data_IF_483799543611
#
_entry.id   IF_483799543611
#
_cell.length_a   1.000
_cell.length_b   1.000
_cell.length_c   1.000
_cell.angle_alpha   90.00
_cell.angle_beta   90.00
_cell.angle_gamma   90.00
#
_symmetry.space_group_name_H-M   'P 1'
#
loop_
_entity.id
_entity.type
_entity.pdbx_description
1 polymer ?
#
# COMPACT_ATOMS: atom_id res chain seq x y z
N UNK A 1 -34.96 2.16 15.20
CA UNK A 1 -34.90 0.70 15.59
C UNK A 1 -33.25 1.29 14.52
N UNK A 2 -32.22 1.14 15.70
CA UNK A 2 -30.82 1.30 15.16
C UNK A 2 -30.15 0.41 14.48
N UNK A 3 -29.81 1.09 13.22
CA UNK A 3 -28.88 -0.04 11.97
C UNK A 3 -27.41 0.57 12.86
N UNK A 4 -26.95 -0.27 13.69
CA UNK A 4 -25.18 -0.44 13.88
C UNK A 4 -24.41 -0.95 12.60
N UNK A 5 -24.16 -0.21 11.74
CA UNK A 5 -23.32 -0.26 10.63
C UNK A 5 -22.06 -1.11 11.51
N UNK A 6 -22.19 -2.68 10.67
CA UNK A 6 -20.71 -3.21 11.33
C UNK A 6 -19.68 -3.08 10.67
N UNK A 7 -18.69 -2.70 11.54
CA UNK A 7 -17.43 -2.67 10.84
C UNK A 7 -16.86 -4.00 10.52
N UNK A 8 -17.22 -4.42 9.76
CA UNK A 8 -16.45 -5.90 9.37
C UNK A 8 -14.98 -5.37 9.46
N UNK A 9 -14.33 -6.83 10.46
CA UNK A 9 -12.96 -6.87 10.25
C UNK A 9 -12.57 -7.15 8.97
N UNK A 10 -12.17 -6.46 7.86
CA UNK A 10 -11.58 -6.63 6.52
C UNK A 10 -10.22 -6.44 7.01
N UNK A 11 -9.67 -7.72 6.72
CA UNK A 11 -8.31 -8.46 6.37
C UNK A 11 -7.31 -7.23 6.08
N UNK A 12 -6.21 -6.65 5.96
CA UNK A 12 -5.52 -5.40 5.59
C UNK A 12 -5.59 -6.03 4.24
N UNK A 13 -5.66 -5.40 3.12
CA UNK A 13 -5.08 -5.52 1.70
C UNK A 13 -4.07 -6.09 1.57
N UNK A 14 -2.82 -5.93 2.45
CA UNK A 14 -1.62 -6.22 1.75
C UNK A 14 -1.48 -7.71 2.72
N UNK A 15 -2.00 -7.78 3.42
CA UNK A 15 -1.16 -9.58 3.93
C UNK A 15 -1.70 -10.20 3.05
N UNK A 16 -2.41 -10.58 2.00
CA UNK A 16 -2.43 -11.53 1.09
C UNK A 16 -2.10 -11.10 -0.27
N UNK A 17 -1.54 -9.60 -0.41
CA UNK A 17 -0.55 -9.49 -1.80
C UNK A 17 0.18 -10.20 -2.60
N UNK A 18 0.90 -10.03 -3.52
CA UNK A 18 1.61 -10.56 -4.35
C UNK A 18 2.85 -9.92 -3.19
N UNK A 19 3.42 -8.82 -3.06
CA UNK A 19 4.15 -8.63 -2.84
C UNK A 19 4.78 -9.20 -1.44
N UNK A 20 3.69 -9.44 -0.20
CA UNK A 20 3.71 -10.11 1.05
C UNK A 20 3.76 -11.86 0.53
N UNK A 21 3.54 -11.95 -0.55
CA UNK A 21 3.70 -13.15 -0.45
C UNK A 21 5.11 -13.21 -1.34
N UNK A 22 5.76 -12.41 -1.57
CA UNK A 22 7.34 -12.72 -2.42
C UNK A 22 8.38 -12.70 -1.28
N UNK A 23 8.24 -11.33 -0.07
CA UNK A 23 8.72 -10.51 0.09
C UNK A 23 9.11 -11.10 1.66
N UNK A 24 7.93 -11.81 2.11
CA UNK A 24 7.43 -11.85 3.47
C UNK A 24 6.56 -10.50 4.08
N UNK A 25 6.18 -10.62 5.22
CA UNK A 25 5.16 -10.70 5.84
C UNK A 25 5.91 -8.84 6.49
N UNK A 26 6.30 -8.19 6.19
CA UNK A 26 7.00 -6.91 6.39
C UNK A 26 6.42 -5.47 6.22
N UNK A 27 6.70 -4.70 6.73
CA UNK A 27 6.18 -2.95 6.60
C UNK A 27 6.38 -2.80 5.35
N UNK A 28 7.80 -2.62 4.65
CA UNK A 28 7.99 -2.50 3.83
C UNK A 28 6.80 -3.27 2.46
N UNK A 29 6.76 -4.05 2.06
CA UNK A 29 5.80 -4.93 1.26
C UNK A 29 4.55 -4.64 1.28
N UNK A 30 4.10 -4.57 2.68
CA UNK A 30 2.89 -4.28 2.79
C UNK A 30 2.32 -2.64 2.53
N UNK A 31 2.97 -1.95 2.79
CA UNK A 31 2.75 -0.43 2.78
C UNK A 31 2.71 0.25 0.94
N UNK A 32 3.84 -0.92 0.54
CA UNK A 32 3.79 -0.58 -1.01
C UNK A 32 2.43 -1.23 -1.66
N UNK A 33 2.42 -2.26 -1.36
CA UNK A 33 0.65 -3.28 -1.68
C UNK A 33 -0.01 -2.06 -1.50
N UNK A 34 -0.47 -1.70 -0.12
CA UNK A 34 -1.59 -0.59 0.05
C UNK A 34 -1.52 0.58 -0.80
N UNK A 35 -0.28 1.14 -1.49
CA UNK A 35 0.02 2.25 -2.12
C UNK A 35 -0.31 1.91 -3.70
N UNK A 36 0.06 0.32 -4.37
CA UNK A 36 -0.43 -0.12 -5.63
C UNK A 36 -1.66 -0.21 -5.44
N UNK A 37 -2.51 -0.15 -4.02
CA UNK A 37 -4.16 -0.89 -4.61
C UNK A 37 -4.68 0.13 -4.82
N UNK A 38 -4.36 1.85 -4.79
CA UNK A 38 -4.95 2.43 -5.13
C UNK A 38 -4.61 3.43 -5.66
N UNK A 39 -3.59 3.15 -7.24
CA UNK A 39 -2.28 3.97 -7.97
C UNK A 39 -2.95 5.48 -8.14
N UNK A 40 -4.06 5.34 -8.23
CA UNK A 40 -4.45 6.98 -8.91
C UNK A 40 -4.76 8.30 -7.58
N UNK A 41 -4.80 7.18 -6.24
CA UNK A 41 -5.60 8.03 -5.38
C UNK A 41 -4.53 8.22 -4.31
N UNK A 42 -4.52 10.27 -4.24
CA UNK A 42 -3.77 10.57 -2.69
C UNK A 42 -4.12 9.70 -1.54
N UNK A 43 -3.27 9.29 -0.62
CA UNK A 43 -3.74 8.56 0.85
C UNK A 43 -3.14 9.41 1.68
N UNK A 44 -3.60 9.59 2.96
CA UNK A 44 -2.98 10.55 3.95
C UNK A 44 -2.80 8.60 4.70
N UNK A 45 -1.49 9.51 6.06
CA UNK A 45 -0.79 8.43 6.28
C UNK A 45 -1.73 7.05 7.07
N UNK A 46 -3.06 7.58 7.72
CA UNK A 46 -3.77 6.43 8.26
C UNK A 46 -4.60 5.74 7.06
N UNK A 47 -4.89 5.85 6.60
CA UNK A 47 -5.81 5.22 5.05
C UNK A 47 -4.10 3.91 4.74
N UNK A 48 -3.12 4.77 4.68
CA UNK A 48 -2.15 3.99 4.25
C UNK A 48 -1.60 2.78 4.82
N UNK A 49 -1.87 3.14 6.18
CA UNK A 49 -2.08 2.12 7.71
C UNK A 49 -2.83 1.44 7.73
N UNK A 50 -4.31 2.11 7.56
CA UNK A 50 -5.02 0.79 7.65
C UNK A 50 -5.23 -0.32 6.72
N UNK A 51 -4.77 -0.22 5.23
CA UNK A 51 -4.80 -0.90 3.88
C UNK A 51 -3.47 -1.76 4.26
N UNK A 52 -2.39 -1.50 4.78
CA UNK A 52 -0.93 -2.08 5.31
C UNK A 52 -1.13 -3.14 6.42
N UNK A 53 -1.84 -2.75 7.17
CA UNK A 53 -2.28 -3.45 8.27
C UNK A 53 -1.36 -3.28 9.63
N UNK A 54 -0.38 -1.99 9.29
CA UNK A 54 0.70 -1.35 10.42
C UNK A 54 0.07 -0.10 11.16
N UNK A 55 1.18 0.03 11.80
CA UNK A 55 0.76 1.66 12.74
C UNK A 55 1.29 2.55 11.85
N UNK A 56 1.11 3.99 11.74
CA UNK A 56 0.75 4.69 11.62
C UNK A 56 2.32 5.14 11.48
N UNK A 57 3.23 5.13 12.85
CA UNK A 57 4.26 5.19 13.00
C UNK A 57 4.93 4.46 12.06
N UNK A 58 4.69 3.21 11.91
CA UNK A 58 5.46 2.50 10.64
C UNK A 58 5.77 3.01 9.23
N UNK A 59 4.35 3.42 9.24
CA UNK A 59 4.38 4.25 7.98
C UNK A 59 4.96 5.31 7.77
N UNK A 60 5.40 6.18 8.35
CA UNK A 60 6.20 7.78 8.85
C UNK A 60 7.69 6.83 8.39
N UNK A 61 7.80 5.76 9.19
CA UNK A 61 9.48 5.36 8.95
C UNK A 61 9.86 4.86 7.83
N UNK A 62 9.20 4.45 7.07
CA UNK A 62 9.49 3.95 5.42
C UNK A 62 8.99 4.76 4.75
N UNK A 63 7.92 5.84 4.84
CA UNK A 63 7.66 6.92 3.71
C UNK A 63 8.70 7.53 2.77
N UNK A 64 9.55 8.37 3.91
CA UNK A 64 10.94 8.94 3.42
C UNK A 64 11.21 8.52 2.30
N UNK A 65 12.25 7.27 2.24
CA UNK A 65 12.66 6.44 1.55
C UNK A 65 12.27 5.52 0.61
N UNK A 66 10.53 5.60 0.42
CA UNK A 66 9.64 5.77 -0.52
C UNK A 66 9.88 6.92 -1.78
N UNK A 67 9.77 7.76 -1.39
CA UNK A 67 9.99 8.93 -1.81
C UNK A 67 11.55 9.18 -2.31
N UNK A 68 12.48 9.12 -1.64
CA UNK A 68 13.94 9.30 -2.31
C UNK A 68 14.30 7.81 -2.99
N UNK A 69 13.57 7.11 -3.22
CA UNK A 69 13.83 6.03 -4.21
C UNK A 69 12.71 5.95 -5.31
N UNK A 70 11.87 7.64 -5.41
CA UNK A 70 11.34 7.66 -5.82
C UNK A 70 9.71 6.68 -6.91
N UNK A 71 9.60 5.88 -5.46
CA UNK A 71 8.42 5.46 -5.93
C UNK A 71 6.97 5.82 -5.38
N UNK A 72 7.19 6.72 -4.50
CA UNK A 72 5.96 7.29 -3.97
C UNK A 72 6.22 8.89 -3.59
N UNK A 73 4.64 9.78 -4.18
CA UNK A 73 5.27 11.30 -4.48
C UNK A 73 4.06 11.91 -3.06
N UNK A 74 4.65 12.51 -2.62
CA UNK A 74 4.28 13.70 -1.72
C UNK A 74 3.40 15.06 -2.66
N UNK A 75 2.34 14.77 -3.48
CA UNK A 75 2.03 16.14 -4.37
C UNK A 75 1.37 17.11 -3.56
N UNK A 76 0.80 17.11 -2.43
CA UNK A 76 0.03 18.09 -1.64
C UNK A 76 -0.62 17.93 0.20
N UNK A 77 -1.04 18.79 0.51
CA UNK A 77 -1.21 18.67 2.17
C UNK A 77 -3.04 19.42 1.53
N UNK A 78 -3.85 18.35 2.67
CA UNK A 78 -5.34 18.66 2.96
C UNK A 78 -5.45 18.83 4.31
N UNK A 79 -6.02 19.89 4.99
CA UNK A 79 -6.40 20.02 6.10
C UNK A 79 -5.00 19.46 7.24
N UNK A 80 -3.56 19.83 7.02
CA UNK A 80 -2.83 20.05 7.64
C UNK A 80 -2.42 18.15 7.90
N UNK A 81 -2.75 17.57 6.95
CA UNK A 81 -2.08 16.09 6.71
C UNK A 81 -1.74 16.10 4.95
N UNK A 82 -0.55 15.64 5.19
CA UNK A 82 0.28 15.29 4.12
C UNK A 82 -0.19 13.76 3.23
N UNK A 83 -0.26 14.20 1.96
CA UNK A 83 -0.83 13.03 0.84
C UNK A 83 -0.20 12.59 -0.12
N UNK A 84 -0.15 10.84 0.20
CA UNK A 84 0.86 10.46 -0.64
C UNK A 84 0.35 9.10 -1.85
N UNK A 85 0.70 9.07 -3.18
CA UNK A 85 0.82 8.13 -3.76
C UNK A 85 1.43 7.36 -4.62
N UNK A 86 1.85 6.26 -5.27
CA UNK A 86 2.50 6.04 -5.86
C UNK A 86 2.75 6.63 -6.88
N UNK A 87 4.08 6.92 -7.71
CA UNK A 87 4.93 7.63 -8.74
C UNK A 87 4.82 6.59 -9.52
N UNK A 88 3.88 6.85 -10.52
CA UNK A 88 3.52 5.85 -12.01
C UNK A 88 3.87 6.22 -12.43
N UNK A 89 4.67 7.61 -12.84
CA UNK A 89 5.35 7.70 -14.18
C UNK A 89 7.03 8.08 -13.92
N UNK A 90 7.62 7.27 -12.58
CA UNK A 90 9.05 6.85 -12.33
C UNK A 90 9.05 5.24 -12.80
N UNK A 91 10.26 4.99 -13.36
CA UNK A 91 10.80 4.16 -14.01
C UNK A 91 10.68 2.57 -13.02
N UNK A 92 10.90 2.97 -11.56
CA UNK A 92 11.00 2.45 -10.33
C UNK A 92 9.39 1.62 -9.79
N UNK A 93 8.68 2.75 -9.82
CA UNK A 93 7.15 2.75 -9.31
C UNK A 93 6.53 1.96 -10.64
N UNK A 94 6.50 2.33 -11.99
CA UNK A 94 6.42 1.27 -12.78
C UNK A 94 6.68 0.13 -12.88
N UNK A 95 7.94 -0.47 -12.96
CA UNK A 95 8.45 -2.21 -12.61
C UNK A 95 8.19 -2.61 -11.66
N UNK A 96 7.79 -1.92 -10.50
CA UNK A 96 6.83 -2.74 -9.45
C UNK A 96 5.72 -2.74 -9.34
N UNK A 97 4.94 -2.00 -10.03
CA UNK A 97 3.17 -2.51 -10.35
C UNK A 97 3.36 -3.45 -11.63
N UNK A 98 4.31 -3.94 -12.55
CA UNK A 98 4.24 -4.73 -13.54
C UNK A 98 4.52 -5.95 -12.57
N UNK A 99 5.97 -5.63 -12.10
CA UNK A 99 6.07 -7.22 -11.37
C UNK A 99 4.95 -8.18 -10.26
N UNK A 100 4.13 -6.72 -9.81
CA UNK A 100 3.24 -7.22 -8.94
C UNK A 100 1.76 -8.31 -9.60
N UNK A 101 1.47 -7.06 -10.74
CA UNK A 101 0.73 -7.83 -12.03
C UNK A 101 1.07 -9.41 -12.30
N UNK A 102 2.25 -8.79 -12.94
CA UNK A 102 2.64 -10.11 -13.61
C UNK A 102 2.74 -11.66 -13.04
N UNK A 103 3.08 -11.56 -11.38
CA UNK A 103 3.32 -12.45 -9.85
C UNK A 103 1.84 -13.31 -10.25
N UNK A 104 0.69 -12.11 -10.16
CA UNK A 104 -0.89 -12.52 -9.21
C UNK A 104 -0.81 -14.08 -10.02
N UNK A 105 -1.09 -14.46 -11.00
CA UNK A 105 -1.47 -15.82 -11.38
C UNK A 105 -0.64 -17.05 -10.76
N UNK A 106 0.75 -16.61 -9.93
CA UNK A 106 1.74 -17.71 -10.07
C UNK A 106 1.24 -17.75 -8.48
N UNK A 107 1.15 -16.78 -7.79
CA UNK A 107 0.85 -16.25 -6.34
C UNK A 107 -0.44 -17.13 -6.08
N UNK A 108 -1.47 -17.15 -6.93
CA UNK A 108 -2.36 -17.74 -6.62
C UNK A 108 -2.69 -19.08 -6.71
N UNK A 109 -1.87 -19.87 -7.85
CA UNK A 109 -1.43 -21.31 -7.49
C UNK A 109 -0.93 -21.76 -6.50
N UNK A 110 -0.27 -21.08 -5.70
CA UNK A 110 0.83 -21.67 -4.94
C UNK A 110 -0.24 -21.74 -3.37
N UNK A 111 -1.64 -21.25 -3.63
CA UNK A 111 -2.56 -21.02 -2.07
C UNK A 111 -3.33 -22.05 -2.52
N UNK A 112 -3.85 -22.58 -3.53
CA UNK A 112 -4.78 -24.23 -3.93
C UNK A 112 -4.04 -25.28 -3.21
#
# INVERSE_FOLDING_TARGET
>A
MSEAETKGDTEPYAEDSVLTAVFGNHAEPKILAALLSEPDQDMNVTRIAELAGVSRKTVYEHLDRFVELGLVEQPREVAGSKMYVIDTEDDAAEKLADFEWGMIDRVAELRE
#
